data_IF_933001152553
#
_entry.id   IF_933001152553
#
_cell.length_a   1.000
_cell.length_b   1.000
_cell.length_c   1.000
_cell.angle_alpha   90.00
_cell.angle_beta   90.00
_cell.angle_gamma   90.00
#
_symmetry.space_group_name_H-M   'P 1'
#
loop_
_entity.id
_entity.type
_entity.pdbx_description
1 polymer ?
#
# COMPACT_ATOMS: atom_id res chain seq x y z
N UNK A 1 32.56 -2.14 -9.65
CA UNK A 1 31.42 -3.00 -9.56
C UNK A 1 30.72 -3.03 -8.13
N UNK A 2 30.09 -1.99 -7.63
CA UNK A 2 29.51 -1.08 -6.30
C UNK A 2 28.10 -1.97 -6.41
N UNK A 3 28.23 -2.96 -5.59
CA UNK A 3 27.51 -3.88 -5.38
C UNK A 3 26.87 -3.47 -3.65
N UNK A 4 25.90 -2.81 -4.14
CA UNK A 4 25.36 -1.97 -3.13
C UNK A 4 24.11 -3.20 -2.42
N UNK A 5 25.02 -3.36 -1.21
CA UNK A 5 24.05 -4.67 -1.00
C UNK A 5 22.45 -4.04 0.26
N UNK A 6 21.79 -5.03 -0.16
CA UNK A 6 20.20 -4.71 0.23
C UNK A 6 20.59 -4.25 1.74
N UNK A 7 21.31 -4.68 2.77
CA UNK A 7 21.51 -4.58 3.89
C UNK A 7 21.53 -2.45 4.11
N UNK A 8 22.33 -2.12 3.54
CA UNK A 8 22.52 -0.73 3.90
C UNK A 8 21.06 0.13 3.34
N UNK A 9 20.22 -0.53 2.92
CA UNK A 9 19.01 0.17 2.43
C UNK A 9 18.11 0.07 3.72
N UNK A 10 18.01 -0.91 4.79
CA UNK A 10 17.31 -1.19 5.68
C UNK A 10 17.65 -0.26 7.08
N UNK A 11 18.93 0.46 7.17
CA UNK A 11 19.26 0.71 8.47
C UNK A 11 19.15 2.75 8.00
N UNK A 12 18.89 3.06 7.29
CA UNK A 12 18.99 4.55 6.43
C UNK A 12 17.63 4.64 6.27
N UNK A 13 17.04 3.64 6.43
CA UNK A 13 15.25 3.85 6.21
C UNK A 13 14.36 4.22 7.39
N UNK A 14 15.24 4.14 8.95
CA UNK A 14 14.43 3.65 9.96
C UNK A 14 13.78 5.07 10.93
N UNK A 15 14.51 6.27 10.48
CA UNK A 15 14.41 7.68 10.85
C UNK A 15 13.10 8.65 9.62
N UNK A 16 13.65 8.32 8.48
CA UNK A 16 12.67 8.61 7.65
C UNK A 16 11.52 8.03 7.59
N UNK A 17 11.09 6.79 7.79
CA UNK A 17 9.91 5.82 7.49
C UNK A 17 9.29 6.27 8.89
N UNK A 18 9.24 6.50 9.60
CA UNK A 18 8.62 6.84 10.91
C UNK A 18 7.70 8.15 11.13
N UNK A 19 8.61 9.65 9.73
CA UNK A 19 7.43 10.72 10.02
C UNK A 19 6.43 9.93 8.25
N UNK A 20 7.11 9.38 7.68
CA UNK A 20 5.93 8.79 6.62
C UNK A 20 4.87 8.20 6.96
N UNK A 21 5.59 6.91 7.86
CA UNK A 21 4.12 5.78 8.46
C UNK A 21 3.55 6.55 9.47
N UNK A 22 3.66 7.95 10.10
CA UNK A 22 2.49 8.50 10.92
C UNK A 22 1.89 9.24 9.73
N UNK A 23 2.49 10.32 9.07
CA UNK A 23 1.45 10.45 7.54
C UNK A 23 0.45 9.13 7.51
N UNK A 24 0.98 8.11 6.96
CA UNK A 24 0.15 7.26 6.26
C UNK A 24 -1.35 6.82 7.67
N UNK A 25 -0.44 6.69 8.28
CA UNK A 25 -1.71 6.53 9.39
C UNK A 25 -2.37 7.42 10.05
N UNK A 26 -2.17 8.71 9.59
CA UNK A 26 -2.85 9.94 9.87
C UNK A 26 -4.01 9.62 8.77
N UNK A 27 -3.28 9.67 7.49
CA UNK A 27 -4.27 9.72 6.27
C UNK A 27 -5.36 8.51 6.21
N UNK A 28 -4.84 7.56 6.61
CA UNK A 28 -5.85 5.84 6.61
C UNK A 28 -7.16 6.40 7.56
N UNK A 29 -6.65 6.72 8.82
CA UNK A 29 -7.84 7.35 10.06
C UNK A 29 -8.67 8.52 9.61
N UNK A 30 -8.12 9.40 8.57
CA UNK A 30 -8.77 10.64 8.39
C UNK A 30 -10.04 10.22 6.96
N UNK A 31 -9.17 9.07 5.99
CA UNK A 31 -10.24 8.33 4.77
C UNK A 31 -10.75 7.68 5.46
N UNK A 32 -10.72 6.50 6.84
CA UNK A 32 -11.36 5.28 7.02
C UNK A 32 -11.87 5.75 8.45
N UNK A 33 -12.46 6.82 9.19
CA UNK A 33 -12.69 6.78 10.73
C UNK A 33 -13.71 5.53 11.16
N UNK A 34 -14.90 5.35 10.33
CA UNK A 34 -15.73 4.52 11.02
C UNK A 34 -15.03 2.71 10.75
N UNK A 35 -13.92 2.75 9.99
CA UNK A 35 -13.88 1.12 9.38
C UNK A 35 -12.52 0.96 10.21
N UNK A 36 -11.87 2.35 10.87
CA UNK A 36 -10.85 2.12 11.74
C UNK A 36 -10.73 2.40 13.27
N UNK A 37 -11.88 2.58 13.59
CA UNK A 37 -12.51 3.63 14.93
C UNK A 37 -11.92 2.73 16.26
N UNK A 38 -12.19 0.77 16.12
CA UNK A 38 -11.64 0.48 17.11
C UNK A 38 -10.50 -0.48 16.54
N UNK A 39 -10.10 -0.03 15.82
CA UNK A 39 -8.34 -0.42 15.79
C UNK A 39 -7.14 0.05 16.32
N UNK A 40 -6.77 -0.71 17.14
CA UNK A 40 -5.59 -0.18 18.01
C UNK A 40 -4.60 0.41 16.92
N UNK A 41 -3.67 1.45 17.29
CA UNK A 41 -3.10 2.13 16.79
C UNK A 41 -1.52 1.12 16.46
N UNK A 42 -1.17 0.33 17.32
CA UNK A 42 -0.23 -0.33 17.39
C UNK A 42 -0.29 -1.26 15.86
N UNK A 43 -1.36 -2.29 15.60
CA UNK A 43 -2.17 -3.25 14.88
C UNK A 43 -2.18 -2.44 13.38
N UNK A 44 -2.42 -1.10 13.69
CA UNK A 44 -2.91 -0.55 12.33
C UNK A 44 -1.38 0.10 11.99
N UNK A 45 -0.37 0.27 12.65
CA UNK A 45 0.69 0.94 12.51
C UNK A 45 2.08 -0.81 11.87
N UNK A 46 0.95 -1.68 12.47
CA UNK A 46 2.19 -3.02 11.74
C UNK A 46 1.16 -3.21 10.20
N UNK A 47 0.13 -3.00 10.21
CA UNK A 47 -0.79 -3.27 8.91
C UNK A 47 0.17 -2.42 7.93
N UNK A 48 0.48 -1.16 8.42
CA UNK A 48 0.88 -0.11 7.70
C UNK A 48 2.12 -0.58 7.17
N UNK A 49 3.40 -0.95 8.08
CA UNK A 49 4.46 -1.15 7.51
C UNK A 49 4.33 -2.58 6.59
N UNK A 50 3.79 -3.80 6.82
CA UNK A 50 2.89 -5.23 6.05
C UNK A 50 2.74 -4.57 4.46
N UNK A 51 1.82 -3.71 4.39
CA UNK A 51 1.88 -2.96 3.18
C UNK A 51 2.98 -1.74 2.88
N UNK A 52 3.81 -1.35 3.39
CA UNK A 52 4.90 -0.93 2.88
C UNK A 52 6.10 -1.85 2.57
N UNK A 53 6.01 -2.92 3.06
CA UNK A 53 7.09 -4.31 2.95
C UNK A 53 6.53 -4.76 1.44
N UNK A 54 5.06 -4.47 0.69
CA UNK A 54 4.78 -4.92 -0.34
C UNK A 54 5.29 -3.63 -1.32
N UNK A 55 5.30 -2.78 -1.11
CA UNK A 55 5.43 -1.59 -2.49
C UNK A 55 6.62 -2.05 -3.32
N UNK A 56 7.51 -2.14 -2.38
CA UNK A 56 8.94 -2.46 -3.13
C UNK A 56 8.98 -3.24 -4.42
N UNK A 57 8.19 -4.42 -4.36
CA UNK A 57 7.48 -5.60 -4.78
C UNK A 57 7.13 -4.51 -5.86
N UNK A 58 6.22 -3.81 -6.16
CA UNK A 58 5.30 -3.59 -7.62
C UNK A 58 5.93 -2.26 -7.87
N UNK A 59 7.27 -2.18 -7.53
CA UNK A 59 8.13 -0.80 -7.21
C UNK A 59 7.35 0.66 -7.50
N UNK A 60 6.28 0.97 -6.65
CA UNK A 60 5.65 2.04 -6.37
C UNK A 60 6.95 2.75 -5.19
N UNK A 61 7.08 4.16 -5.32
CA UNK A 61 7.83 4.80 -5.22
C UNK A 61 7.68 6.06 -4.54
N UNK A 62 7.05 6.63 -5.16
CA UNK A 62 5.79 7.82 -4.70
C UNK A 62 4.75 7.64 -3.86
N UNK A 63 5.23 8.97 -2.28
CA UNK A 63 4.35 8.26 -1.47
C UNK A 63 2.86 8.56 -1.72
N UNK A 64 2.76 9.65 -2.20
CA UNK A 64 0.70 9.49 -2.83
C UNK A 64 0.14 8.13 -3.35
N UNK A 65 0.59 7.42 -4.28
CA UNK A 65 0.70 6.23 -4.56
C UNK A 65 1.09 4.80 -3.75
N UNK A 66 1.92 5.43 -3.20
CA UNK A 66 2.19 4.39 -1.52
C UNK A 66 1.23 4.57 -0.72
N UNK A 67 0.41 5.73 -0.28
CA UNK A 67 -0.85 5.76 0.67
C UNK A 67 -1.87 5.46 -0.09
N UNK A 68 -1.79 5.70 -1.46
CA UNK A 68 -3.32 5.06 -2.40
C UNK A 68 -3.77 3.54 -2.18
N UNK A 69 -2.41 3.18 -2.37
CA UNK A 69 -2.28 1.93 -2.14
C UNK A 69 -2.32 0.83 -0.68
N UNK A 70 -1.92 1.52 0.24
CA UNK A 70 -2.46 1.27 1.64
C UNK A 70 -4.12 1.50 1.85
N UNK A 71 -4.92 1.99 1.14
CA UNK A 71 -5.95 2.38 1.56
C UNK A 71 -6.78 1.04 0.59
N UNK A 72 -6.43 0.15 0.05
CA UNK A 72 -6.57 -0.74 -0.94
C UNK A 72 -6.39 -1.85 0.30
N UNK A 73 -5.39 -1.60 1.12
CA UNK A 73 -5.39 -3.16 2.49
C UNK A 73 -6.28 -2.87 3.28
N UNK A 74 -6.96 -1.42 3.60
CA UNK A 74 -7.92 -1.33 4.38
C UNK A 74 -9.27 -1.65 3.94
N UNK A 75 -9.42 -1.59 2.73
CA UNK A 75 -10.16 -2.12 2.47
C UNK A 75 -11.15 -3.67 1.97
N UNK A 76 -9.55 -3.82 1.97
CA UNK A 76 -9.64 -5.41 0.65
C UNK A 76 -9.09 -6.44 1.91
N UNK A 77 -8.30 -5.99 3.15
CA UNK A 77 -7.67 -6.44 4.04
C UNK A 77 -6.27 -6.50 4.26
N UNK A 78 -5.44 -6.84 5.35
CA UNK A 78 -4.13 -6.99 5.05
C UNK A 78 -3.33 -7.70 4.10
N UNK A 79 -4.31 -8.83 3.91
CA UNK A 79 -3.26 -9.59 2.46
C UNK A 79 -3.21 -9.37 1.23
N UNK A 80 -3.78 -8.04 0.80
CA UNK A 80 -3.83 -7.27 -0.39
C UNK A 80 -3.06 -7.47 -0.58
N UNK A 81 -2.55 -7.43 -2.27
CA UNK A 81 -3.02 -8.09 -2.84
C UNK A 81 -3.13 -9.64 -3.47
N UNK A 82 -2.81 -10.08 -2.32
CA UNK A 82 -2.32 -11.47 -2.29
C UNK A 82 -3.57 -12.44 -1.66
N UNK A 83 -4.91 -11.94 -1.90
CA UNK A 83 -6.11 -12.76 -1.36
C UNK A 83 -6.98 -12.93 -3.42
N UNK A 84 -7.41 -14.66 -3.10
CA UNK A 84 -8.02 -14.97 -4.46
C UNK A 84 -8.72 -14.29 -4.84
N UNK A 85 -9.73 -13.16 -3.95
CA UNK A 85 -10.59 -11.97 -4.38
C UNK A 85 -10.02 -11.02 -5.15
N UNK A 86 -8.88 -10.81 -4.64
CA UNK A 86 -7.90 -9.37 -5.47
C UNK A 86 -6.69 -10.21 -6.49
N UNK A 87 -6.77 -11.80 -7.12
CA UNK A 87 -5.91 -11.41 -7.98
C UNK A 87 -5.78 -10.94 -9.00
N UNK A 88 -6.74 -10.13 -9.38
CA UNK A 88 -6.85 -9.09 -10.51
C UNK A 88 -6.07 -7.57 -10.18
N UNK A 89 -5.76 -6.91 -8.67
CA UNK A 89 -5.38 -6.42 -8.17
C UNK A 89 -3.86 -6.77 -9.01
N UNK A 90 -3.48 -8.15 -7.84
CA UNK A 90 -1.86 -8.89 -8.47
C UNK A 90 -1.37 -8.78 -9.79
N UNK A 91 -2.28 -8.98 -10.92
CA UNK A 91 -2.17 -8.76 -12.05
C UNK A 91 -1.97 -7.04 -12.45
N UNK A 92 -2.48 -6.37 -12.04
CA UNK A 92 -1.97 -4.79 -12.49
C UNK A 92 -0.99 -4.66 -11.60
N UNK A 93 -0.33 -4.78 -10.54
CA UNK A 93 0.64 -4.90 -9.36
C UNK A 93 1.76 -5.13 -10.03
N UNK A 94 1.80 -6.36 -10.45
CA UNK A 94 3.10 -7.44 -10.76
C UNK A 94 3.67 -6.76 -12.26
N UNK A 95 2.22 -6.08 -13.04
CA UNK A 95 2.93 -5.62 -14.21
C UNK A 95 3.69 -4.90 -14.21
N UNK A 96 5.17 -5.32 -14.59
CA UNK A 96 6.37 -4.45 -15.19
C UNK A 96 6.30 -3.52 -16.35
N UNK A 97 5.21 -3.41 -17.16
CA UNK A 97 5.51 -2.49 -18.29
C UNK A 97 4.48 -1.22 -17.81
N UNK A 98 3.52 -1.42 -16.80
CA UNK A 98 2.85 0.06 -16.58
C UNK A 98 3.49 0.82 -15.62
N UNK A 99 3.49 2.20 -15.45
CA UNK A 99 4.00 2.87 -14.60
C UNK A 99 2.75 3.50 -13.20
N UNK A 100 3.39 3.20 -12.19
CA UNK A 100 2.79 3.66 -10.92
C UNK A 100 1.67 3.95 -10.63
N UNK A 101 1.15 5.13 -11.95
CA UNK A 101 0.09 6.00 -11.96
C UNK A 101 -0.69 4.97 -12.98
N UNK A 102 -0.01 4.19 -13.59
CA UNK A 102 -1.51 3.52 -14.03
C UNK A 102 -1.90 2.28 -13.57
N UNK A 103 -1.03 1.72 -12.68
CA UNK A 103 -1.42 0.76 -11.47
C UNK A 103 -2.76 1.66 -11.13
N UNK A 104 -2.00 2.61 -10.28
CA UNK A 104 -3.07 2.94 -9.05
C UNK A 104 -4.87 3.09 -10.38
N UNK A 105 -4.30 3.89 -11.26
CA UNK A 105 -5.56 3.94 -12.42
C UNK A 105 -6.61 3.20 -12.44
N UNK A 106 -5.80 1.48 -12.60
CA UNK A 106 -6.35 0.86 -13.16
C UNK A 106 -7.07 -0.03 -12.14
N UNK A 107 -6.61 0.35 -10.65
CA UNK A 107 -6.98 -0.16 -9.88
C UNK A 107 -8.02 0.32 -9.16
N UNK A 108 -8.10 1.80 -9.41
CA UNK A 108 -8.98 3.12 -9.00
C UNK A 108 -10.72 2.25 -10.15
N UNK A 109 -10.16 2.67 -10.79
CA UNK A 109 -11.14 1.60 -11.97
C UNK A 109 -11.82 0.24 -11.64
N UNK A 110 -10.88 -0.55 -11.61
CA UNK A 110 -11.88 -2.09 -11.17
C UNK A 110 -12.67 -1.67 -9.78
N UNK A 111 -11.92 -0.88 -8.63
CA UNK A 111 -12.98 -0.68 -7.59
C UNK A 111 -14.34 -0.11 -7.99
N UNK A 112 -14.37 1.14 -9.21
CA UNK A 112 -15.69 1.93 -9.45
C UNK A 112 -16.67 0.55 -9.87
N UNK A 113 -15.94 -0.11 -10.91
CA UNK A 113 -16.68 -1.05 -11.38
C UNK A 113 -17.33 -2.21 -10.21
N UNK A 114 -16.47 -2.06 -9.31
CA UNK A 114 -16.88 -3.09 -8.76
C UNK A 114 -18.20 -2.94 -8.21
N UNK A 115 -18.47 -1.47 -7.18
CA UNK A 115 -19.31 -0.99 -6.39
C UNK A 115 -20.37 -0.20 -7.46
N UNK A 116 -20.18 -0.56 -8.80
CA UNK A 116 -21.49 -0.28 -9.38
C UNK A 116 -22.38 -1.28 -9.50
N UNK A 117 -21.82 -2.26 -9.16
CA UNK A 117 -22.26 -3.94 -9.10
C UNK A 117 -23.36 -4.32 -8.19
N UNK A 118 -23.13 -3.47 -7.01
CA UNK A 118 -24.11 -3.70 -5.71
C UNK A 118 -24.92 -2.48 -5.72
#
# INVERSE_FOLDING_TARGET
MLVIRREQWDEMQNSLNLEFENRCLAELRASYPEKLKDVDEDVLRDDVRGGLGKTGRFRLKDDGFIVEFLKYTVEYGRDFPDLEETLWAREILDNGFLTEEQKMTALARHRTLEIMKD
#
